data_IF_955887840207
#
_entry.id   IF_955887840207
#
_cell.length_a   1.000
_cell.length_b   1.000
_cell.length_c   1.000
_cell.angle_alpha   90.00
_cell.angle_beta   90.00
_cell.angle_gamma   90.00
#
_symmetry.space_group_name_H-M   'P 1'
#
loop_
_entity.id
_entity.type
_entity.pdbx_description
1 polymer ?
#
# COMPACT_ATOMS: atom_id res chain seq x y z
N UNK A 1 25.68 40.94 56.09
CA UNK A 1 25.42 40.39 54.42
C UNK A 1 25.41 41.67 53.67
N UNK A 2 26.13 40.70 52.88
CA UNK A 2 26.23 41.78 51.67
C UNK A 2 25.85 41.58 50.49
N UNK A 3 25.49 42.23 49.40
CA UNK A 3 24.99 42.55 48.19
C UNK A 3 25.62 42.47 46.68
N UNK A 4 24.67 41.77 45.69
CA UNK A 4 24.73 41.62 44.45
C UNK A 4 25.98 41.99 43.80
N UNK A 5 26.88 40.85 42.89
CA UNK A 5 26.93 40.47 41.41
C UNK A 5 26.70 41.75 40.67
N UNK A 6 27.99 41.62 40.03
CA UNK A 6 28.41 41.93 38.71
C UNK A 6 29.63 41.75 37.75
N UNK A 7 29.74 41.22 37.08
CA UNK A 7 30.45 40.65 35.40
C UNK A 7 31.38 41.93 35.48
N UNK A 8 32.57 41.53 34.72
CA UNK A 8 33.33 40.43 34.42
C UNK A 8 34.23 40.94 33.44
N UNK A 9 35.47 40.03 32.83
CA UNK A 9 36.53 40.20 31.23
C UNK A 9 36.94 39.05 31.19
N UNK A 10 37.36 39.78 29.71
CA UNK A 10 37.95 38.33 28.60
C UNK A 10 38.17 37.24 28.79
N UNK A 11 38.02 36.59 27.03
CA UNK A 11 38.44 37.35 25.90
C UNK A 11 38.40 36.17 24.83
N UNK A 12 38.57 36.66 23.76
CA UNK A 12 38.32 36.29 22.25
C UNK A 12 37.75 35.15 21.73
N UNK A 13 38.09 35.04 20.38
CA UNK A 13 37.34 33.99 19.76
C UNK A 13 36.74 34.25 18.23
N UNK A 14 37.00 34.25 17.60
CA UNK A 14 36.64 34.64 16.25
C UNK A 14 36.65 33.28 15.07
N UNK A 15 35.55 32.95 14.77
CA UNK A 15 35.55 32.45 13.11
C UNK A 15 33.92 32.69 12.77
N UNK A 16 33.69 32.78 11.44
CA UNK A 16 32.55 33.68 10.68
C UNK A 16 32.55 32.63 9.77
N UNK A 17 31.01 32.50 9.40
CA UNK A 17 30.37 31.36 8.67
C UNK A 17 29.13 32.02 7.83
N UNK A 18 29.48 33.00 6.93
CA UNK A 18 28.77 33.07 5.74
C UNK A 18 27.86 32.28 5.27
N UNK A 19 26.39 31.88 5.25
CA UNK A 19 25.54 30.93 4.76
C UNK A 19 25.19 31.62 3.57
N UNK A 20 25.83 31.85 2.01
CA UNK A 20 25.84 32.10 0.65
C UNK A 20 24.07 31.44 0.02
N UNK A 21 23.01 32.11 0.31
CA UNK A 21 21.90 31.47 -0.39
C UNK A 21 21.93 31.68 -1.83
N UNK A 22 22.06 30.62 -2.53
CA UNK A 22 21.74 30.91 -4.11
C UNK A 22 20.35 30.71 -4.58
N UNK A 23 19.65 31.89 -4.68
CA UNK A 23 18.37 31.87 -5.25
C UNK A 23 18.50 31.64 -7.06
N UNK A 24 18.74 30.15 -7.41
CA UNK A 24 17.91 29.90 -8.64
C UNK A 24 16.74 29.76 -9.09
N UNK A 25 16.59 31.35 -10.11
CA UNK A 25 15.39 31.63 -10.76
C UNK A 25 15.11 30.99 -12.08
N UNK A 26 14.72 30.28 -12.48
CA UNK A 26 14.41 29.41 -13.54
C UNK A 26 12.94 30.15 -14.29
N UNK A 27 13.28 31.07 -15.30
CA UNK A 27 12.46 31.84 -15.85
C UNK A 27 11.67 30.83 -17.05
N UNK A 28 10.65 30.22 -17.07
CA UNK A 28 10.33 29.39 -17.91
C UNK A 28 9.23 30.58 -19.03
N UNK A 29 9.49 30.15 -20.70
CA UNK A 29 9.09 31.62 -21.17
C UNK A 29 8.21 30.57 -22.30
N UNK A 30 7.24 30.52 -22.09
CA UNK A 30 5.73 30.61 -23.66
C UNK A 30 6.09 29.23 -24.18
N UNK A 31 5.68 28.51 -24.80
CA UNK A 31 5.06 27.24 -25.65
C UNK A 31 3.66 26.78 -25.98
N UNK A 32 2.51 27.89 -25.89
CA UNK A 32 1.48 27.05 -26.23
C UNK A 32 1.34 26.71 -27.91
N UNK A 33 1.04 25.88 -27.65
CA UNK A 33 0.35 24.28 -29.05
C UNK A 33 -1.12 23.78 -28.73
N UNK A 34 -2.28 23.79 -29.24
CA UNK A 34 -3.10 23.56 -29.14
C UNK A 34 -3.38 22.20 -30.03
N UNK A 35 -3.62 21.21 -30.24
CA UNK A 35 -3.96 20.16 -31.17
C UNK A 35 -5.57 19.88 -30.62
N UNK A 36 -6.23 20.40 -31.50
CA UNK A 36 -7.66 19.89 -31.14
C UNK A 36 -7.52 18.64 -32.08
N UNK A 37 -8.77 17.71 -31.34
CA UNK A 37 -8.93 16.16 -32.54
C UNK A 37 -10.78 16.42 -32.63
N UNK A 38 -11.48 16.28 -33.59
CA UNK A 38 -12.65 16.42 -33.64
C UNK A 38 -13.39 15.12 -33.27
N UNK A 39 -14.37 15.04 -33.14
CA UNK A 39 -15.69 14.59 -32.76
C UNK A 39 -16.49 13.97 -34.16
N UNK A 40 -16.14 12.81 -34.73
CA UNK A 40 -17.34 12.20 -35.18
C UNK A 40 -17.09 10.56 -35.38
N UNK A 41 -18.11 9.78 -35.52
CA UNK A 41 -19.63 10.09 -35.93
C UNK A 41 -20.20 9.25 -36.90
N UNK A 42 -20.29 8.26 -37.68
CA UNK A 42 -21.43 7.58 -37.69
C UNK A 42 -21.88 6.09 -37.82
N UNK A 43 -23.11 5.64 -37.67
CA UNK A 43 -23.84 4.26 -38.20
C UNK A 43 -23.12 3.03 -38.34
N UNK A 44 -23.94 2.43 -37.93
CA UNK A 44 -24.49 0.99 -38.55
C UNK A 44 -23.95 0.79 -39.63
N UNK A 45 -23.94 -0.97 -40.28
CA UNK A 45 -24.88 -1.78 -40.13
C UNK A 45 -24.63 -3.17 -40.32
N UNK A 46 -25.07 -4.37 -40.26
CA UNK A 46 -25.47 -5.49 -40.60
C UNK A 46 -24.71 -6.49 -41.14
N UNK A 47 -24.74 -7.76 -40.71
CA UNK A 47 -24.64 -9.21 -41.65
C UNK A 47 -23.13 -9.81 -42.14
N UNK A 48 -22.85 -10.76 -42.28
CA UNK A 48 -23.46 -12.23 -41.65
C UNK A 48 -22.42 -13.71 -42.24
N UNK A 49 -23.28 -14.52 -40.86
CA UNK A 49 -22.28 -15.75 -41.46
C UNK A 49 -21.33 -16.80 -41.40
N UNK A 50 -21.66 -17.73 -40.49
CA UNK A 50 -21.03 -18.79 -40.51
C UNK A 50 -19.48 -18.80 -41.44
N UNK A 51 -18.39 -19.76 -41.01
CA UNK A 51 -17.49 -20.25 -41.18
C UNK A 51 -16.36 -21.00 -40.10
N UNK A 52 -17.00 -22.56 -39.54
CA UNK A 52 -15.87 -23.26 -39.15
C UNK A 52 -15.01 -23.81 -39.62
N UNK A 53 -13.89 -23.73 -39.93
CA UNK A 53 -13.39 -25.35 -40.45
C UNK A 53 -11.81 -25.49 -39.35
N UNK A 54 -11.79 -26.77 -39.09
CA UNK A 54 -10.55 -27.23 -38.29
C UNK A 54 -9.67 -27.49 -38.98
N UNK A 55 -8.67 -27.36 -38.02
CA UNK A 55 -7.34 -27.91 -39.01
C UNK A 55 -6.87 -29.02 -38.73
N UNK A 56 -6.49 -30.31 -39.29
CA UNK A 56 -6.07 -31.63 -38.44
C UNK A 56 -4.66 -31.72 -38.98
N UNK A 57 -3.74 -32.34 -38.04
CA UNK A 57 -2.58 -32.88 -38.28
C UNK A 57 -1.76 -33.85 -39.37
N UNK A 58 -0.81 -33.52 -40.00
CA UNK A 58 -0.71 -34.54 -40.69
C UNK A 58 -0.10 -36.22 -40.51
N UNK A 59 0.21 -37.07 -40.83
CA UNK A 59 0.58 -38.51 -40.78
C UNK A 59 2.11 -39.02 -40.30
N UNK A 60 1.84 -39.86 -40.26
CA UNK A 60 3.43 -41.05 -39.91
C UNK A 60 3.53 -41.32 -41.59
N UNK A 61 5.24 -41.88 -41.66
CA UNK A 61 5.80 -42.90 -41.66
C UNK A 61 6.93 -43.62 -40.85
N UNK A 62 6.23 -44.65 -41.00
CA UNK A 62 6.85 -45.85 -40.19
C UNK A 62 8.37 -46.40 -41.07
N UNK A 63 9.16 -47.30 -40.66
CA UNK A 63 9.27 -48.08 -39.66
C UNK A 63 11.03 -48.28 -39.42
N UNK A 64 12.00 -48.86 -38.41
CA UNK A 64 11.89 -50.19 -37.92
C UNK A 64 11.87 -50.02 -35.88
N UNK A 65 11.84 -50.95 -35.41
CA UNK A 65 11.90 -52.53 -35.13
C UNK A 65 13.91 -52.65 -34.82
N UNK A 66 14.58 -53.03 -34.20
CA UNK A 66 13.95 -53.47 -32.50
C UNK A 66 15.04 -53.62 -31.63
N UNK A 67 15.41 -54.38 -30.01
CA UNK A 67 14.94 -55.26 -29.51
C UNK A 67 15.37 -54.61 -27.83
N UNK A 68 14.36 -55.22 -26.96
CA UNK A 68 14.75 -55.48 -25.45
C UNK A 68 15.22 -54.64 -24.68
N UNK A 69 15.10 -54.23 -23.18
CA UNK A 69 13.76 -55.15 -22.42
C UNK A 69 14.32 -55.05 -21.20
N UNK A 70 12.66 -55.14 -20.23
CA UNK A 70 12.23 -55.36 -18.76
C UNK A 70 12.81 -54.31 -18.08
N UNK A 71 11.49 -54.21 -16.99
CA UNK A 71 11.31 -53.02 -15.91
C UNK A 71 12.00 -53.10 -14.49
N UNK A 72 11.54 -51.91 -13.78
CA UNK A 72 11.79 -51.89 -11.93
C UNK A 72 11.18 -50.75 -11.62
N UNK A 73 10.79 -50.93 -10.79
CA UNK A 73 10.23 -49.68 -9.96
C UNK A 73 10.68 -49.18 -8.82
N UNK A 74 10.62 -48.00 -8.02
CA UNK A 74 10.40 -47.04 -6.94
C UNK A 74 11.56 -47.06 -6.04
N UNK A 75 12.36 -45.63 -5.92
CA UNK A 75 12.25 -45.19 -4.77
C UNK A 75 12.41 -43.97 -4.66
N UNK A 76 12.37 -42.81 -3.63
CA UNK A 76 13.08 -41.25 -3.88
C UNK A 76 12.61 -41.03 -2.31
N UNK A 77 13.61 -40.30 -1.96
CA UNK A 77 13.15 -39.60 0.21
C UNK A 77 13.79 -38.34 -0.44
N UNK A 78 12.94 -37.46 0.61
CA UNK A 78 13.64 -36.16 1.01
C UNK A 78 14.68 -35.31 0.50
N UNK A 79 13.93 -33.74 0.48
CA UNK A 79 14.55 -32.89 1.39
C UNK A 79 15.37 -31.71 1.02
N UNK A 80 14.71 -30.89 1.37
CA UNK A 80 15.12 -28.96 1.78
C UNK A 80 16.55 -28.60 1.04
N UNK A 81 16.00 -27.30 0.64
CA UNK A 81 16.46 -25.95 0.83
C UNK A 81 17.50 -25.40 -0.22
N UNK A 82 17.48 -24.05 -0.91
CA UNK A 82 18.15 -23.48 -1.25
C UNK A 82 19.18 -23.32 -2.46
N UNK A 83 19.60 -22.25 -3.42
CA UNK A 83 20.54 -22.12 -4.28
C UNK A 83 21.18 -20.41 -4.26
N UNK A 84 22.28 -21.05 -4.68
CA UNK A 84 23.52 -19.71 -4.87
C UNK A 84 23.21 -18.73 -6.42
N UNK A 85 24.08 -17.35 -6.14
CA UNK A 85 24.21 -16.56 -7.12
C UNK A 85 24.25 -16.95 -8.31
N UNK A 86 23.89 -16.42 -9.48
CA UNK A 86 24.60 -16.79 -11.35
C UNK A 86 23.18 -17.31 -11.22
N UNK A 87 22.55 -17.85 -12.29
CA UNK A 87 21.49 -18.64 -12.65
C UNK A 87 22.55 -19.48 -13.55
N UNK A 88 22.35 -20.75 -12.61
CA UNK A 88 23.84 -21.68 -12.85
C UNK A 88 23.71 -22.59 -14.41
N UNK A 89 24.46 -23.14 -14.68
CA UNK A 89 24.75 -22.93 -16.33
C UNK A 89 24.37 -24.74 -16.22
N UNK A 90 24.58 -25.15 -15.00
CA UNK A 90 23.30 -26.24 -14.20
C UNK A 90 23.42 -26.08 -13.15
N UNK A 91 22.03 -26.15 -12.13
CA UNK A 91 21.95 -25.99 -10.62
C UNK A 91 20.39 -25.88 -10.59
N UNK A 92 19.98 -25.41 -9.63
CA UNK A 92 18.61 -25.06 -8.50
C UNK A 92 18.19 -23.59 -8.76
N UNK A 93 17.05 -23.22 -9.47
CA UNK A 93 16.80 -22.24 -9.33
C UNK A 93 15.10 -22.07 -8.66
N UNK A 94 15.23 -20.73 -7.94
CA UNK A 94 14.19 -21.00 -6.43
C UNK A 94 13.25 -19.35 -7.04
N UNK A 95 12.10 -19.87 -7.56
CA UNK A 95 11.06 -18.77 -7.88
C UNK A 95 9.66 -18.52 -6.32
N UNK A 96 10.66 -17.90 -5.36
CA UNK A 96 10.52 -17.71 -4.15
C UNK A 96 10.26 -15.38 -4.33
N UNK A 97 8.30 -15.88 -4.55
CA UNK A 97 8.05 -14.53 -4.03
C UNK A 97 7.81 -14.71 -2.55
N UNK A 98 8.31 -13.49 -1.93
CA UNK A 98 8.09 -13.18 -0.68
C UNK A 98 7.30 -11.43 -0.91
N UNK A 99 6.39 -11.44 0.00
CA UNK A 99 5.36 -10.16 -0.09
C UNK A 99 5.60 -9.86 1.04
N UNK A 100 6.23 -8.00 0.93
CA UNK A 100 6.65 -7.60 2.38
C UNK A 100 5.82 -6.98 3.04
N UNK A 101 4.79 -8.05 4.33
CA UNK A 101 3.60 -7.32 4.39
C UNK A 101 4.14 -6.31 5.72
N UNK A 102 4.02 -5.45 6.21
CA UNK A 102 4.99 -5.02 7.73
C UNK A 102 3.88 -4.15 8.85
N UNK A 103 3.58 -5.40 9.05
CA UNK A 103 2.28 -5.02 10.25
C UNK A 103 3.72 -4.71 11.68
N UNK A 104 3.07 -3.57 12.08
CA UNK A 104 4.02 -2.89 13.54
C UNK A 104 2.42 -2.02 14.37
N UNK A 105 3.05 -2.38 15.83
CA UNK A 105 2.40 -1.55 16.85
C UNK A 105 2.83 -0.14 16.45
N UNK A 106 1.86 1.04 16.67
CA UNK A 106 2.38 2.13 16.04
C UNK A 106 3.31 3.08 17.52
N UNK A 107 2.88 2.77 18.53
CA UNK A 107 3.42 2.93 19.45
C UNK A 107 4.83 2.52 19.95
N UNK A 108 5.34 1.72 19.32
CA UNK A 108 6.57 1.28 19.27
C UNK A 108 7.59 2.48 18.21
N UNK A 109 7.06 2.88 17.66
CA UNK A 109 7.80 4.06 16.52
C UNK A 109 7.33 5.64 17.95
N UNK A 110 6.43 6.02 18.12
CA UNK A 110 5.96 6.44 18.90
C UNK A 110 5.08 6.82 20.31
N UNK A 111 5.82 6.68 20.89
CA UNK A 111 5.26 6.38 22.60
C UNK A 111 4.04 7.02 23.22
N UNK A 112 4.40 8.53 22.77
CA UNK A 112 3.33 9.29 23.00
C UNK A 112 1.74 9.46 22.41
N UNK A 113 1.97 8.67 21.30
CA UNK A 113 0.33 8.35 20.68
C UNK A 113 -0.15 7.32 21.43
N UNK A 114 -0.80 7.64 22.72
CA UNK A 114 -1.11 7.09 23.85
C UNK A 114 -2.81 6.79 23.67
N UNK A 115 -3.71 5.81 24.29
CA UNK A 115 -4.93 5.64 24.23
C UNK A 115 -5.54 6.78 24.16
N UNK A 116 -5.25 8.30 24.76
CA UNK A 116 -6.03 9.19 24.50
C UNK A 116 -6.18 10.23 23.47
N UNK A 117 -4.79 9.59 22.58
CA UNK A 117 -4.38 10.08 21.08
C UNK A 117 -5.35 9.37 20.11
N UNK A 118 -5.46 8.16 20.47
CA UNK A 118 -6.75 7.29 19.74
C UNK A 118 -8.06 7.70 20.21
N UNK A 119 -8.50 7.94 21.10
CA UNK A 119 -9.61 8.73 21.69
C UNK A 119 -9.76 10.22 20.74
N UNK A 120 -9.12 11.10 21.26
CA UNK A 120 -8.67 12.41 20.52
C UNK A 120 -8.90 12.01 18.84
N UNK A 121 -8.15 10.99 18.22
CA UNK A 121 -8.18 11.06 16.63
C UNK A 121 -9.75 10.32 16.32
N UNK A 122 -10.18 9.17 17.23
CA UNK A 122 -11.53 8.93 16.99
C UNK A 122 -12.85 9.90 16.68
N UNK A 123 -12.35 10.90 17.77
CA UNK A 123 -13.40 12.05 17.86
C UNK A 123 -12.96 13.01 16.35
N UNK A 124 -12.25 12.82 15.85
CA UNK A 124 -11.79 13.96 14.84
C UNK A 124 -12.09 13.16 13.51
N UNK A 125 -12.17 11.88 13.42
CA UNK A 125 -12.73 11.17 12.46
C UNK A 125 -14.14 11.18 12.32
N UNK A 126 -14.80 10.76 13.49
CA UNK A 126 -15.97 10.58 13.78
C UNK A 126 -16.87 12.02 13.61
N UNK A 127 -16.16 13.40 14.44
CA UNK A 127 -17.09 14.75 13.69
C UNK A 127 -17.34 14.95 12.17
N UNK A 128 -16.42 14.61 11.65
CA UNK A 128 -16.13 14.80 10.13
C UNK A 128 -17.10 14.11 9.52
N UNK A 129 -17.11 12.94 9.64
CA UNK A 129 -18.00 11.65 9.30
C UNK A 129 -19.14 11.76 9.48
N UNK A 130 -19.61 12.18 10.29
CA UNK A 130 -21.13 12.28 10.96
C UNK A 130 -21.57 13.91 10.04
N UNK A 131 -20.67 14.87 10.41
CA UNK A 131 -20.90 16.03 9.65
C UNK A 131 -21.17 16.08 8.00
N UNK A 132 -20.29 14.84 7.28
CA UNK A 132 -20.32 14.48 6.13
C UNK A 132 -21.76 13.93 5.95
N UNK A 133 -22.32 12.84 6.54
CA UNK A 133 -23.85 12.35 5.92
C UNK A 133 -24.80 13.11 6.82
N UNK A 134 -24.39 13.77 7.71
CA UNK A 134 -26.09 15.03 8.10
C UNK A 134 -25.91 16.13 6.66
N UNK A 135 -25.05 16.32 6.13
CA UNK A 135 -24.89 16.90 4.76
C UNK A 135 -25.24 16.59 3.56
N UNK A 136 -25.38 14.93 3.46
CA UNK A 136 -25.39 14.84 2.02
C UNK A 136 -26.51 13.29 2.22
N UNK A 137 -27.17 13.31 3.51
CA UNK A 137 -27.53 11.93 3.75
C UNK A 137 -28.52 11.39 2.73
N UNK A 138 -29.85 12.03 2.40
CA UNK A 138 -30.42 11.59 1.08
C UNK A 138 -29.72 11.46 0.00
N UNK A 139 -28.77 11.09 -0.32
CA UNK A 139 -27.71 10.46 -1.63
C UNK A 139 -27.23 9.27 -1.52
N UNK A 140 -26.61 9.02 -0.51
CA UNK A 140 -25.64 8.19 0.31
C UNK A 140 -26.34 6.42 0.39
N UNK A 141 -25.59 5.47 -0.12
CA UNK A 141 -26.44 4.08 0.16
C UNK A 141 -25.64 3.96 1.13
N UNK A 142 -26.53 3.02 1.94
CA UNK A 142 -25.88 2.41 3.39
C UNK A 142 -25.10 0.99 3.67
N UNK A 143 -24.49 1.17 1.72
CA UNK A 143 -23.71 -0.40 1.55
C UNK A 143 -22.34 0.08 1.12
N UNK A 144 -21.78 -0.81 1.89
CA UNK A 144 -19.99 -0.27 1.02
C UNK A 144 -19.66 -1.24 -0.37
N UNK A 145 -20.27 -2.60 -1.08
CA UNK A 145 -20.67 -3.32 -1.80
C UNK A 145 -20.97 -2.24 -3.11
N UNK A 146 -21.59 -0.85 -3.28
CA UNK A 146 -22.20 0.09 -4.19
C UNK A 146 -21.33 0.77 -3.75
N UNK A 147 -21.35 1.41 -5.90
CA UNK A 147 -20.87 2.66 -6.14
C UNK A 147 -21.91 3.52 -5.16
N UNK A 148 -21.27 5.04 -4.79
CA UNK A 148 -21.92 6.09 -4.09
C UNK A 148 -22.54 5.25 -2.37
N UNK A 149 -21.69 4.32 -2.29
CA UNK A 149 -21.56 3.60 -0.90
C UNK A 149 -21.12 4.63 0.35
N UNK A 150 -21.63 4.89 1.25
CA UNK A 150 -21.42 6.40 2.32
C UNK A 150 -19.84 6.40 2.52
N UNK A 151 -18.47 5.25 2.56
CA UNK A 151 -17.21 5.28 2.17
C UNK A 151 -16.85 5.62 0.67
N UNK A 152 -17.60 5.41 -0.01
CA UNK A 152 -17.03 5.78 -1.32
C UNK A 152 -17.17 7.47 -1.76
N UNK A 153 -18.27 7.63 -1.07
CA UNK A 153 -18.63 8.86 -1.48
C UNK A 153 -17.76 9.88 0.13
N UNK A 154 -17.24 9.28 0.77
CA UNK A 154 -16.07 9.96 2.17
C UNK A 154 -15.01 10.31 1.93
N UNK A 155 -14.65 9.48 0.96
CA UNK A 155 -13.27 8.69 0.34
C UNK A 155 -13.35 10.09 -0.73
N UNK A 156 -13.54 10.68 -1.05
CA UNK A 156 -14.47 11.02 -2.57
C UNK A 156 -14.32 12.63 -2.18
N UNK A 157 -14.87 13.03 -1.48
CA UNK A 157 -15.07 14.37 -0.92
C UNK A 157 -14.03 14.65 -0.01
N UNK A 158 -13.12 13.66 0.80
CA UNK A 158 -11.95 13.93 1.03
C UNK A 158 -10.96 13.97 0.46
N UNK A 159 -10.72 13.64 -1.03
CA UNK A 159 -10.50 13.70 -1.91
C UNK A 159 -10.17 15.10 -2.97
N UNK A 160 -11.37 15.38 -2.51
CA UNK A 160 -11.69 16.78 -3.23
C UNK A 160 -11.42 17.62 -2.19
N UNK A 161 -10.83 18.21 -1.81
CA UNK A 161 -10.29 18.65 -0.51
C UNK A 161 -10.67 18.69 0.86
N UNK A 162 -11.90 17.65 0.66
CA UNK A 162 -12.28 17.26 2.13
C UNK A 162 -10.82 17.11 3.19
N UNK A 163 -10.08 16.41 3.06
CA UNK A 163 -9.31 16.26 3.68
C UNK A 163 -8.05 17.47 4.04
N UNK A 164 -8.11 18.40 3.13
CA UNK A 164 -7.21 19.64 3.47
C UNK A 164 -7.81 20.34 4.49
N UNK A 165 -9.30 20.59 3.57
CA UNK A 165 -10.10 21.35 4.92
C UNK A 165 -10.62 21.21 6.21
N UNK A 166 -10.22 19.94 6.58
CA UNK A 166 -11.16 19.40 7.77
C UNK A 166 -9.90 18.54 8.93
N UNK A 167 -9.06 18.11 7.78
CA UNK A 167 -7.89 16.70 8.59
C UNK A 167 -6.64 17.60 8.85
N UNK A 168 -6.18 17.92 7.74
CA UNK A 168 -4.41 17.53 7.99
C UNK A 168 -3.54 18.83 8.69
N UNK A 169 -4.54 19.80 8.74
CA UNK A 169 -4.06 21.10 10.08
C UNK A 169 -4.35 20.45 11.33
N UNK A 170 -5.06 19.45 11.56
CA UNK A 170 -4.92 18.90 13.07
C UNK A 170 -3.93 18.43 13.48
N UNK A 171 -3.50 18.91 14.86
CA UNK A 171 -2.14 18.06 15.45
C UNK A 171 -1.75 16.77 15.21
N UNK A 172 -2.78 15.96 15.70
CA UNK A 172 -2.87 14.56 16.02
C UNK A 172 -3.11 14.42 14.14
N UNK A 173 -3.45 14.71 13.25
CA UNK A 173 -2.92 14.15 11.80
C UNK A 173 -1.82 14.83 11.12
N UNK A 174 -1.09 15.68 11.74
CA UNK A 174 0.21 16.29 11.39
C UNK A 174 0.96 15.10 12.02
N UNK A 175 0.88 14.97 13.29
CA UNK A 175 1.46 13.63 13.90
C UNK A 175 1.90 12.63 13.00
N UNK A 176 0.65 11.76 12.71
CA UNK A 176 0.54 10.66 11.75
C UNK A 176 1.17 10.69 10.79
N UNK A 177 0.64 11.76 9.95
CA UNK A 177 1.48 11.82 8.77
C UNK A 177 3.03 11.87 8.93
N UNK A 178 3.79 12.48 10.27
CA UNK A 178 5.61 12.32 10.27
C UNK A 178 5.66 10.64 10.75
N UNK A 179 4.39 9.99 11.37
CA UNK A 179 4.69 8.51 12.20
C UNK A 179 4.81 7.87 10.44
N UNK A 180 3.76 7.98 9.45
CA UNK A 180 3.21 7.04 7.92
C UNK A 180 5.10 7.24 7.30
N UNK A 181 5.57 8.18 7.07
CA UNK A 181 6.57 8.65 6.94
C UNK A 181 8.12 7.58 7.63
N UNK A 182 8.20 7.94 8.57
CA UNK A 182 9.19 7.34 9.53
C UNK A 182 9.01 5.35 9.27
N UNK A 183 7.52 5.55 9.18
CA UNK A 183 7.33 3.59 9.35
C UNK A 183 7.80 3.36 7.84
N UNK A 184 7.65 4.24 6.49
CA UNK A 184 7.22 3.48 5.48
C UNK A 184 8.99 3.79 5.09
N UNK A 185 9.90 4.38 5.63
CA UNK A 185 11.29 4.98 5.35
C UNK A 185 11.99 3.59 5.83
N UNK A 186 11.87 3.35 6.88
CA UNK A 186 11.84 1.92 7.84
C UNK A 186 11.56 1.24 7.23
N UNK A 187 10.47 0.88 6.63
CA UNK A 187 9.48 -0.55 5.93
C UNK A 187 10.82 -0.67 4.44
N UNK A 188 10.99 0.01 4.02
CA UNK A 188 11.88 0.46 2.82
C UNK A 188 13.03 -0.15 2.71
N UNK A 189 13.90 0.43 3.69
CA UNK A 189 15.07 -0.15 3.98
C UNK A 189 15.29 -1.46 4.67
N UNK A 190 13.72 -2.13 5.24
CA UNK A 190 13.69 -3.51 5.45
C UNK A 190 13.48 -4.23 4.44
N UNK A 191 13.13 -3.64 3.58
CA UNK A 191 12.85 -4.76 1.95
C UNK A 191 14.22 -4.58 0.98
N UNK A 192 15.16 -3.61 1.40
CA UNK A 192 16.77 -3.26 1.06
C UNK A 192 16.34 -2.30 -0.32
N UNK A 193 15.11 -1.13 0.06
CA UNK A 193 15.87 0.29 -0.74
C UNK A 193 17.03 0.77 -0.11
N UNK A 194 17.38 1.24 -1.37
CA UNK A 194 18.60 1.87 -0.63
C UNK A 194 18.84 3.38 0.25
N UNK A 195 19.27 4.38 1.04
CA UNK A 195 19.30 5.27 1.73
C UNK A 195 18.80 6.32 0.51
N UNK A 196 19.98 6.44 -0.66
CA UNK A 196 19.63 7.30 -1.66
C UNK A 196 18.34 7.21 -2.00
N UNK A 197 17.86 6.56 -2.76
CA UNK A 197 16.36 5.91 -2.78
C UNK A 197 15.36 6.76 -1.50
N UNK A 198 15.44 6.56 -0.98
CA UNK A 198 14.49 6.89 0.51
C UNK A 198 14.61 8.20 0.55
N UNK A 199 15.92 9.02 0.13
CA UNK A 199 16.03 10.39 0.38
C UNK A 199 15.39 11.13 -0.63
N UNK A 200 15.43 10.76 -1.87
CA UNK A 200 15.45 11.04 -2.99
C UNK A 200 13.97 11.34 -3.76
N UNK A 201 12.86 9.92 -2.97
CA UNK A 201 12.09 10.16 -3.25
C UNK A 201 10.94 11.05 -3.04
N UNK A 202 9.43 10.74 -4.10
CA UNK A 202 8.56 11.60 -3.55
C UNK A 202 7.97 11.37 -1.64
N UNK A 203 7.83 12.48 -1.52
CA UNK A 203 7.12 13.21 -0.11
C UNK A 203 5.79 13.07 0.34
N UNK A 204 5.08 13.15 -0.73
CA UNK A 204 3.94 13.28 -0.99
C UNK A 204 3.06 11.92 -0.26
N UNK A 205 2.31 12.05 0.60
CA UNK A 205 1.35 11.22 1.24
C UNK A 205 -0.51 11.57 1.36
N UNK A 206 -0.72 10.34 0.56
CA UNK A 206 -2.31 10.71 0.02
C UNK A 206 -3.05 9.78 1.30
N UNK A 207 -3.79 10.55 1.91
CA UNK A 207 -4.12 9.96 2.85
C UNK A 207 -5.59 10.60 3.43
N UNK A 208 -6.64 9.18 3.81
CA UNK A 208 -8.13 9.76 4.48
C UNK A 208 -8.32 8.66 5.36
N UNK A 209 -9.28 8.94 5.59
CA UNK A 209 -9.98 8.51 7.00
C UNK A 209 -10.96 7.56 6.60
N UNK A 210 -11.47 6.27 7.08
CA UNK A 210 -12.75 5.21 6.51
C UNK A 210 -13.58 4.92 7.89
N UNK A 211 -14.71 4.51 7.61
CA UNK A 211 -15.62 4.65 8.98
C UNK A 211 -16.70 3.58 8.48
N UNK A 212 -16.18 2.09 9.05
CA UNK A 212 -16.57 0.68 8.49
C UNK A 212 -18.34 0.75 9.76
N UNK A 213 -19.40 0.98 9.22
CA UNK A 213 -20.43 0.97 10.37
C UNK A 213 -21.10 -0.29 9.76
N UNK A 214 -22.37 -1.42 10.46
CA UNK A 214 -22.95 -2.18 9.72
C UNK A 214 -23.02 -2.71 8.83
N UNK A 215 -21.79 -4.09 9.34
CA UNK A 215 -21.57 -5.11 8.44
C UNK A 215 -20.77 -4.78 7.00
N UNK A 216 -20.23 -3.25 6.56
CA UNK A 216 -19.35 -3.01 5.82
C UNK A 216 -18.12 -3.58 5.17
N UNK A 217 -17.88 -4.27 4.57
CA UNK A 217 -16.19 -4.41 4.23
C UNK A 217 -16.29 -3.75 2.93
N UNK A 218 -14.24 -4.31 2.34
CA UNK A 218 -14.38 -3.68 1.32
C UNK A 218 -13.76 -4.59 0.60
N UNK A 219 -14.15 -4.80 -1.14
CA UNK A 219 -13.71 -5.45 -2.34
C UNK A 219 -12.17 -5.39 -2.78
N UNK A 220 -12.24 -6.84 -2.82
CA UNK A 220 -10.90 -6.79 -3.21
C UNK A 220 -9.99 -6.07 -4.55
N UNK A 221 -8.97 -5.24 -4.30
CA UNK A 221 -8.18 -4.09 -5.29
C UNK A 221 -7.28 -4.05 -4.59
N UNK A 222 -6.19 -2.95 -5.79
CA UNK A 222 -4.96 -2.83 -5.02
C UNK A 222 -5.08 -1.05 -5.62
N UNK A 223 -3.95 -0.48 -5.39
CA UNK A 223 -3.56 1.07 -5.32
C UNK A 223 -2.68 1.42 -6.79
N UNK A 224 -3.21 1.49 -8.08
CA UNK A 224 -2.25 1.79 -8.79
C UNK A 224 -1.42 3.20 -9.05
N UNK A 225 -0.16 3.37 -9.21
CA UNK A 225 0.72 4.76 -9.29
C UNK A 225 1.16 4.58 -8.39
N UNK A 226 0.99 3.82 -7.06
CA UNK A 226 1.86 4.08 -5.83
C UNK A 226 2.61 3.13 -5.71
N UNK A 227 4.03 3.35 -4.59
CA UNK A 227 4.67 2.26 -4.22
C UNK A 227 4.48 1.81 -3.06
N UNK A 228 4.13 2.40 -2.09
CA UNK A 228 3.64 1.70 -0.46
C UNK A 228 2.00 2.09 -0.19
N UNK A 229 1.69 1.49 -0.01
CA UNK A 229 0.32 1.38 0.72
C UNK A 229 0.09 1.21 1.87
N UNK A 230 -0.65 1.69 3.13
CA UNK A 230 -0.54 1.69 4.54
C UNK A 230 -2.08 2.07 5.06
N UNK A 231 -2.08 1.48 6.10
CA UNK A 231 -3.76 1.23 7.12
C UNK A 231 -3.13 1.55 8.57
N UNK A 232 -3.79 2.85 9.66
CA UNK A 232 -3.32 3.07 10.55
C UNK A 232 -4.91 2.99 11.34
N UNK A 233 -5.25 1.62 12.38
CA UNK A 233 -6.64 1.57 13.00
C UNK A 233 -6.75 2.11 14.12
N UNK A 234 -7.66 3.02 14.16
CA UNK A 234 -7.89 3.94 15.09
C UNK A 234 -8.36 3.63 16.34
N UNK A 235 -9.55 2.96 15.95
CA UNK A 235 -10.83 2.11 16.62
C UNK A 235 -11.09 0.78 15.71
N UNK A 236 -10.90 -0.38 16.63
CA UNK A 236 -10.91 -1.38 16.06
C UNK A 236 -12.99 -2.06 16.95
N UNK A 237 -13.64 -2.85 16.55
CA UNK A 237 -14.17 -3.47 17.66
C UNK A 237 -14.17 -5.04 17.72
N UNK A 238 -14.69 -5.93 18.87
CA UNK A 238 -14.28 -6.78 18.63
C UNK A 238 -14.29 -7.93 17.88
N UNK A 239 -15.75 -7.51 16.82
CA UNK A 239 -16.46 -8.27 16.42
C UNK A 239 -15.98 -7.82 14.35
N UNK A 240 -14.39 -6.63 14.71
CA UNK A 240 -14.13 -6.42 13.56
C UNK A 240 -13.55 -7.34 12.34
N UNK A 241 -14.16 -7.38 11.07
CA UNK A 241 -13.18 -8.31 10.21
C UNK A 241 -11.79 -7.84 9.97
N UNK A 242 -11.32 -9.35 9.44
CA UNK A 242 -9.84 -9.04 8.89
C UNK A 242 -9.47 -8.14 7.84
N UNK A 243 -8.45 -7.54 7.97
CA UNK A 243 -7.59 -7.26 6.17
C UNK A 243 -7.41 -9.09 5.83
N UNK A 244 -7.19 -9.00 4.82
CA UNK A 244 -7.02 -10.06 3.88
C UNK A 244 -6.17 -10.06 2.91
N UNK A 245 -4.91 -10.18 2.66
CA UNK A 245 -3.80 -9.89 1.55
C UNK A 245 -3.84 -11.24 0.90
N UNK A 246 -4.23 -11.29 -0.52
CA UNK A 246 -4.52 -12.59 -1.50
C UNK A 246 -2.77 -12.50 -2.33
N UNK A 247 -2.64 -13.87 -2.52
CA UNK A 247 -1.67 -13.97 -3.24
C UNK A 247 -1.48 -13.74 -4.49
N UNK A 248 -0.31 -12.53 -5.39
CA UNK A 248 -0.36 -12.01 -6.21
C UNK A 248 -0.11 -13.04 -7.28
N UNK A 249 0.32 -14.35 -7.25
CA UNK A 249 0.40 -14.93 -8.17
C UNK A 249 -0.69 -15.74 -8.99
N UNK A 250 -1.93 -15.42 -8.13
CA UNK A 250 -3.28 -16.05 -8.73
C UNK A 250 -3.69 -17.10 -8.03
N UNK A 251 -4.98 -18.05 -8.46
CA UNK A 251 -5.03 -19.08 -7.75
C UNK A 251 -5.19 -20.36 -8.12
N UNK A 252 -4.00 -20.64 -8.48
CA UNK A 252 -3.32 -21.81 -8.87
C UNK A 252 -3.09 -22.28 -7.87
N UNK A 253 -3.56 -24.18 -7.61
CA UNK A 253 -2.84 -24.78 -7.19
C UNK A 253 -1.53 -24.67 -5.97
N UNK A 254 -1.70 -24.42 -4.46
CA UNK A 254 -0.43 -24.10 -4.19
C UNK A 254 0.22 -22.86 -4.25
N UNK A 255 -0.43 -21.75 -5.03
CA UNK A 255 0.31 -20.38 -4.79
C UNK A 255 -1.26 -20.16 -4.37
N UNK A 256 -2.31 -20.54 -4.15
CA UNK A 256 -4.02 -19.86 -3.54
C UNK A 256 -3.83 -19.17 -2.33
N UNK A 257 -2.76 -18.80 -1.74
CA UNK A 257 -1.75 -18.48 -0.48
C UNK A 257 -3.32 -17.10 0.22
N UNK A 258 -3.41 -17.02 1.33
CA UNK A 258 -3.96 -15.68 2.13
C UNK A 258 -3.05 -15.08 3.08
N UNK A 259 -2.76 -14.09 3.83
CA UNK A 259 -2.41 -13.65 4.67
C UNK A 259 -3.85 -12.71 5.57
N UNK A 260 -4.23 -13.45 6.67
CA UNK A 260 -5.23 -12.71 7.44
C UNK A 260 -4.99 -12.55 8.91
N UNK A 261 -5.28 -10.69 8.38
CA UNK A 261 -4.56 -10.07 9.52
C UNK A 261 -5.54 -9.38 10.49
N UNK A 262 -5.99 -9.82 11.70
CA UNK A 262 -7.25 -9.28 12.40
C UNK A 262 -6.92 -8.39 13.24
N UNK A 263 -7.23 -7.06 12.78
CA UNK A 263 -6.32 -6.02 13.57
C UNK A 263 -6.64 -5.33 14.56
N UNK A 264 -5.99 -4.59 15.74
CA UNK A 264 -6.13 -4.27 16.80
C UNK A 264 -6.20 -2.51 16.74
N UNK A 265 -6.35 -2.07 17.95
CA UNK A 265 -6.62 -0.45 18.04
C UNK A 265 -4.87 -0.17 18.09
N UNK A 266 -4.33 0.73 17.24
CA UNK A 266 -3.04 1.39 17.12
C UNK A 266 -2.00 0.62 16.49
N UNK A 267 -2.38 -0.21 15.60
CA UNK A 267 -1.45 -1.12 14.80
C UNK A 267 -1.66 -0.33 13.43
N UNK A 268 -0.81 -0.83 12.99
CA UNK A 268 -0.28 0.42 11.62
C UNK A 268 0.78 -1.42 10.57
N UNK A 269 -0.26 -1.01 9.47
CA UNK A 269 0.23 -2.39 8.49
C UNK A 269 0.22 -1.00 7.07
N UNK A 270 1.80 -1.69 6.75
CA UNK A 270 2.46 -1.28 5.24
C UNK A 270 2.69 -2.39 4.53
N UNK A 271 2.10 -2.90 2.98
CA UNK A 271 2.56 -3.37 2.17
C UNK A 271 2.78 -2.56 0.68
N UNK A 272 3.19 -3.77 0.07
CA UNK A 272 3.63 -3.29 -1.64
C UNK A 272 1.81 -2.78 -2.11
N UNK A 273 2.01 -1.61 -2.54
CA UNK A 273 0.79 -0.69 -3.41
C UNK A 273 0.33 -1.71 -4.65
N UNK A 274 0.78 -2.28 -5.25
CA UNK A 274 0.45 -3.89 -6.05
C UNK A 274 -0.32 -5.16 -5.48
N UNK A 275 -0.27 -4.95 -3.96
CA UNK A 275 -0.57 -6.83 -3.71
C UNK A 275 -2.37 -6.30 -3.48
N UNK A 276 -3.01 -7.27 -4.34
CA UNK A 276 -4.71 -7.93 -3.79
C UNK A 276 -4.59 -7.64 -2.77
N UNK A 277 -5.64 -6.71 -1.90
CA UNK A 277 -5.93 -7.05 -0.63
C UNK A 277 -7.70 -6.71 -0.54
N UNK A 278 -8.52 -7.16 0.39
CA UNK A 278 -9.73 -6.91 0.65
C UNK A 278 -9.82 -6.96 2.50
N UNK A 279 -11.16 -5.79 2.25
CA UNK A 279 -11.61 -5.48 3.68
C UNK A 279 -12.27 -6.38 4.73
N UNK A 280 -12.71 -7.41 5.16
CA UNK A 280 -13.96 -8.36 5.54
C UNK A 280 -14.95 -7.57 6.24
N UNK A 281 -16.43 -7.49 6.24
CA UNK A 281 -17.18 -6.90 6.86
C UNK A 281 -17.42 -7.00 8.88
N UNK A 282 -17.28 -6.24 9.06
CA UNK A 282 -17.22 -5.73 10.71
C UNK A 282 -18.82 -6.23 11.10
N UNK A 283 -18.56 -6.76 12.06
CA UNK A 283 -20.55 -7.14 12.91
C UNK A 283 -20.60 -6.16 13.32
N UNK A 284 -22.10 -5.49 13.36
CA UNK A 284 -22.84 -4.37 12.99
C UNK A 284 -23.19 -3.53 14.59
N UNK A 285 -22.00 -3.89 15.54
CA UNK A 285 -22.21 -3.33 16.66
C UNK A 285 -21.57 -1.50 17.11
N UNK A 286 -20.23 -1.76 16.55
CA UNK A 286 -19.76 -0.33 16.74
C UNK A 286 -18.68 -0.06 15.49
N UNK A 287 -18.32 1.38 15.19
CA UNK A 287 -17.72 1.70 13.88
C UNK A 287 -16.24 1.28 14.23
N UNK A 288 -15.76 -0.09 13.02
CA UNK A 288 -14.17 0.15 12.63
C UNK A 288 -13.94 1.80 12.15
N UNK A 289 -12.71 1.97 12.54
CA UNK A 289 -12.23 3.57 11.92
C UNK A 289 -10.46 3.11 11.62
N UNK A 290 -10.27 3.92 10.38
CA UNK A 290 -8.86 3.33 10.48
C UNK A 290 -8.58 4.73 9.48
N UNK A 291 -7.41 5.05 9.27
CA UNK A 291 -6.57 5.95 8.46
C UNK A 291 -5.60 5.09 7.55
N UNK A 292 -6.31 5.10 6.00
CA UNK A 292 -5.42 4.26 4.86
C UNK A 292 -4.91 5.40 4.41
N UNK A 293 -3.61 4.94 3.66
CA UNK A 293 -2.56 6.37 2.85
C UNK A 293 -1.88 5.41 1.98
N UNK A 294 -1.64 6.09 1.19
CA UNK A 294 -0.35 5.87 -0.11
C UNK A 294 0.52 6.65 0.19
N UNK A 295 1.49 6.23 -0.56
CA UNK A 295 3.11 6.97 -1.03
C UNK A 295 3.27 6.69 -2.37
N UNK A 296 3.19 7.68 -3.40
CA UNK A 296 3.52 7.77 -4.85
C UNK A 296 4.85 7.10 -5.14
N UNK A 297 5.33 6.56 -6.20
CA UNK A 297 6.69 6.08 -6.32
C UNK A 297 6.61 4.84 -7.27
N UNK A 298 7.64 3.93 -8.00
CA UNK A 298 7.57 2.65 -8.74
C UNK A 298 7.11 1.83 -7.58
N UNK A 299 6.02 0.85 -8.62
CA UNK A 299 6.00 -0.23 -7.47
C UNK A 299 7.14 -1.65 -7.97
N UNK A 300 8.19 -1.20 -8.63
CA UNK A 300 9.10 -1.98 -8.46
C UNK A 300 10.53 -2.32 -7.16
N UNK A 301 10.32 -0.92 -6.87
CA UNK A 301 11.09 -0.42 -5.98
C UNK A 301 10.64 -1.01 -4.41
N UNK A 302 9.07 -1.96 -4.58
CA UNK A 302 8.51 -2.83 -3.67
C UNK A 302 8.37 -4.14 -4.46
N UNK A 303 8.62 -4.56 -5.28
CA UNK A 303 8.54 -5.65 -6.26
C UNK A 303 9.44 -6.90 -5.37
N UNK A 304 10.03 -6.68 -4.93
CA UNK A 304 11.13 -7.69 -3.68
C UNK A 304 11.38 -7.49 -2.84
N UNK A 305 12.13 -8.52 -1.65
CA UNK A 305 12.64 -8.20 -0.56
C UNK A 305 14.07 -8.47 -0.59
N UNK A 306 15.16 -7.62 -0.07
CA UNK A 306 16.33 -8.41 0.59
C UNK A 306 16.42 -9.76 1.04
N UNK A 307 17.39 -10.49 0.51
CA UNK A 307 17.36 -11.79 1.09
C UNK A 307 17.98 -12.40 2.48
N UNK A 308 18.15 -11.50 3.18
CA UNK A 308 18.41 -11.26 4.35
C UNK A 308 17.86 -10.97 5.34
N UNK A 309 17.05 -10.01 5.06
CA UNK A 309 16.24 -10.07 6.07
C UNK A 309 15.38 -11.64 6.89
N UNK A 310 15.06 -11.67 8.19
CA UNK A 310 14.38 -12.19 9.19
C UNK A 310 13.27 -12.51 8.82
N UNK A 311 12.58 -13.23 8.24
CA UNK A 311 10.99 -13.69 7.80
C UNK A 311 10.37 -13.96 9.41
N UNK A 312 10.29 -13.48 10.64
CA UNK A 312 10.18 -14.26 11.97
C UNK A 312 8.15 -13.62 11.97
N UNK A 313 7.62 -14.41 11.69
CA UNK A 313 6.34 -14.63 12.30
C UNK A 313 6.36 -15.64 13.22
N UNK A 314 5.94 -14.51 14.54
CA UNK A 314 5.39 -14.70 15.75
C UNK A 314 3.82 -15.04 15.89
#
# INVERSE_FOLDING_TARGET
>A
MMSRVANSSSSVGVVAVLLVVVLVVVVAVGGSHAVEKARDGDKERRSSGAGVQAFAPPAKTDVFADEQGQDAVASQQSGSAAADARLPKYGLMRMEWQTPIYHVEARSFDRALSDDKLRTLRQVVLANFNSFVEAHGDELVNNSWEHNGVNDAFFTWQREGGWERRFKDHPIIQRLQRLFHLVTDTYLHAIGVSQETVEQRDRELQAWATVHRGCMGHPQHTHPNNMVSGVFYVAVPEDAGPIVFSDPRGPYPGLDGTIVVQPKAGDLILFPSWLPHQVMPTACTEPRISIAFNMPGDWADTASVAAHFPLTFN
#
